data_IF_116288510245
#
_entry.id   IF_116288510245
#
_cell.length_a   1.000
_cell.length_b   1.000
_cell.length_c   1.000
_cell.angle_alpha   90.00
_cell.angle_beta   90.00
_cell.angle_gamma   90.00
#
_symmetry.space_group_name_H-M   'P 1'
#
loop_
_entity.id
_entity.type
_entity.pdbx_description
1 polymer ?
#
# COMPACT_ATOMS: atom_id res chain seq x y z
N UNK A 1 4.24 -12.91 -9.15
CA UNK A 1 4.32 -11.60 -9.71
C UNK A 1 3.81 -10.49 -9.21
N UNK A 2 4.52 -9.12 -9.29
CA UNK A 2 4.13 -8.06 -8.59
C UNK A 2 4.24 -6.91 -9.62
N UNK A 3 3.23 -6.13 -9.24
CA UNK A 3 3.18 -4.63 -9.88
C UNK A 3 4.16 -4.15 -8.64
N UNK A 4 4.87 -3.32 -8.72
CA UNK A 4 5.83 -2.09 -8.31
C UNK A 4 5.87 -0.80 -8.68
N UNK A 5 5.21 0.06 -7.56
CA UNK A 5 5.32 1.27 -7.59
C UNK A 5 6.00 2.39 -6.34
N UNK A 6 7.22 3.40 -7.44
CA UNK A 6 7.56 3.87 -5.90
C UNK A 6 6.62 5.24 -6.65
N UNK A 7 5.99 6.27 -5.79
CA UNK A 7 5.64 7.17 -6.03
C UNK A 7 6.11 8.53 -5.09
N UNK A 8 6.73 9.68 -5.28
CA UNK A 8 6.84 10.71 -4.88
C UNK A 8 5.51 11.44 -4.07
N UNK A 9 5.55 11.11 -2.83
CA UNK A 9 4.80 11.94 -2.00
C UNK A 9 5.18 13.75 -1.92
N UNK A 10 3.75 14.91 -2.30
CA UNK A 10 4.17 16.35 -2.13
C UNK A 10 3.43 16.56 -1.29
N UNK A 11 2.27 15.64 -0.24
CA UNK A 11 1.70 15.95 0.34
C UNK A 11 2.24 15.66 1.94
N UNK A 12 1.33 16.46 2.99
CA UNK A 12 2.05 16.29 4.29
C UNK A 12 1.96 14.90 4.70
N UNK A 13 2.97 14.54 5.34
CA UNK A 13 2.71 13.13 6.46
C UNK A 13 1.97 13.27 7.85
N UNK A 14 1.10 12.62 8.28
CA UNK A 14 0.70 12.42 9.71
C UNK A 14 1.64 12.32 10.47
N UNK A 15 1.54 12.71 12.18
CA UNK A 15 2.50 11.89 13.06
C UNK A 15 2.19 10.63 13.22
N UNK A 16 0.17 10.07 12.96
CA UNK A 16 -0.03 9.03 13.11
C UNK A 16 0.73 7.84 11.91
N UNK A 17 1.16 6.56 12.74
CA UNK A 17 1.59 5.23 12.14
C UNK A 17 0.60 4.70 12.06
N UNK A 18 -0.70 4.57 11.75
CA UNK A 18 -1.71 3.74 11.72
C UNK A 18 -1.62 2.35 10.34
N UNK A 19 -2.08 1.70 11.30
CA UNK A 19 -2.27 0.47 9.76
C UNK A 19 -3.40 0.31 9.28
N UNK A 20 -3.61 0.30 7.96
CA UNK A 20 -5.80 0.43 7.50
C UNK A 20 -5.52 -0.90 7.00
N UNK A 21 -6.51 -1.83 7.27
CA UNK A 21 -7.03 -3.09 6.35
C UNK A 21 -8.03 -2.68 5.36
N UNK A 22 -7.64 -2.60 4.47
CA UNK A 22 -8.65 -1.87 3.22
C UNK A 22 -9.39 -3.14 2.24
N UNK A 23 -10.78 -3.12 2.13
CA UNK A 23 -10.85 -4.69 1.14
C UNK A 23 -10.23 -4.15 -0.05
N UNK A 24 -9.88 -5.21 -0.96
CA UNK A 24 -9.14 -5.45 -1.88
C UNK A 24 -9.34 -4.83 -3.53
N UNK A 25 -10.95 -4.65 -3.39
CA UNK A 25 -11.31 -3.65 -4.44
C UNK A 25 -10.72 -2.07 -4.01
N UNK A 26 -10.89 -1.74 -3.21
CA UNK A 26 -10.38 0.12 -2.95
C UNK A 26 -9.25 -0.24 -3.22
N UNK A 27 -8.43 -1.32 -2.82
CA UNK A 27 -6.79 -1.31 -2.93
C UNK A 27 -6.44 -1.27 -4.14
N UNK A 28 -6.95 -1.88 -5.17
CA UNK A 28 -7.05 -1.36 -6.98
C UNK A 28 -7.42 -0.29 -7.38
N UNK A 29 -8.35 0.59 -6.34
CA UNK A 29 -8.50 1.79 -7.00
C UNK A 29 -7.20 2.75 -6.40
N UNK A 30 -6.42 2.71 -5.33
CA UNK A 30 -5.55 3.40 -5.52
C UNK A 30 -4.70 3.10 -6.04
N UNK A 31 -4.41 1.72 -6.66
CA UNK A 31 -3.35 1.43 -8.18
C UNK A 31 -3.63 2.01 -9.26
N UNK A 32 -4.71 3.07 -8.98
CA UNK A 32 -5.16 3.88 -10.48
C UNK A 32 -4.19 4.62 -10.11
N UNK A 33 -3.59 5.06 -11.45
CA UNK A 33 -2.95 6.53 -11.41
C UNK A 33 -3.92 7.64 -10.74
N UNK A 34 -5.10 8.23 -10.91
CA UNK A 34 -5.48 9.40 -10.84
C UNK A 34 -5.62 9.02 -9.15
N UNK A 35 -6.06 8.16 -8.31
CA UNK A 35 -6.45 7.86 -6.69
C UNK A 35 -5.02 8.15 -5.70
N UNK A 36 -3.92 7.50 -6.55
CA UNK A 36 -3.00 7.63 -6.44
C UNK A 36 -2.19 9.16 -6.20
N UNK A 37 -2.02 9.41 -7.45
CA UNK A 37 -1.74 11.25 -7.49
C UNK A 37 -2.50 12.01 -6.68
N UNK A 38 -3.74 11.90 -6.30
CA UNK A 38 -4.91 12.96 -5.73
C UNK A 38 -4.32 12.46 -3.75
N UNK A 39 -3.92 10.68 -3.47
CA UNK A 39 -3.63 10.49 -2.40
C UNK A 39 -2.22 11.21 -2.43
N UNK A 40 -1.31 11.39 -3.19
CA UNK A 40 0.28 11.72 -2.44
C UNK A 40 0.34 13.66 -3.04
N UNK A 41 -0.76 14.34 -3.43
CA UNK A 41 -0.56 15.51 -3.67
C UNK A 41 -1.69 16.34 -3.30
N UNK A 42 -1.67 17.44 -2.58
CA UNK A 42 -3.10 18.49 -2.44
C UNK A 42 -2.88 19.52 -2.95
N UNK A 43 -1.97 19.62 -4.13
CA UNK A 43 -1.94 20.82 -5.16
C UNK A 43 -2.95 20.26 -6.37
N UNK A 44 -4.34 20.47 -6.33
CA UNK A 44 -5.31 19.75 -7.39
C UNK A 44 -4.87 20.67 -8.60
N UNK A 45 -3.70 22.04 -8.96
CA UNK A 45 -3.77 22.63 -9.90
C UNK A 45 -2.82 21.89 -10.92
N UNK A 46 -1.54 21.18 -10.36
CA UNK A 46 -0.34 20.33 -10.91
C UNK A 46 -1.58 18.96 -10.81
N UNK A 47 -2.09 18.59 -10.81
CA UNK A 47 -3.39 17.19 -11.13
C UNK A 47 -3.96 17.79 -12.72
N UNK A 48 -4.00 18.55 -12.93
CA UNK A 48 -5.20 18.73 -14.14
C UNK A 48 -6.68 18.33 -14.41
N UNK A 49 -7.18 18.16 -12.69
CA UNK A 49 -8.60 17.72 -12.90
C UNK A 49 -9.21 18.82 -12.34
N UNK A 50 -10.40 18.49 -12.60
CA UNK A 50 -11.75 19.37 -12.16
C UNK A 50 -11.72 19.29 -11.09
N UNK A 51 -12.46 20.42 -10.07
CA UNK A 51 -12.37 20.76 -9.03
C UNK A 51 -13.49 19.97 -8.60
N UNK A 52 -14.61 19.89 -8.80
CA UNK A 52 -15.74 18.57 -8.51
C UNK A 52 -15.00 17.06 -8.56
N UNK A 53 -14.02 16.75 -9.34
CA UNK A 53 -13.25 15.80 -9.40
C UNK A 53 -12.61 15.18 -8.31
N UNK A 54 -11.60 16.24 -8.21
CA UNK A 54 -10.33 16.45 -6.98
C UNK A 54 -11.05 16.21 -6.13
N UNK A 55 -12.38 16.87 -5.31
CA UNK A 55 -12.76 16.90 -3.70
C UNK A 55 -13.50 15.51 -3.83
N UNK A 56 -14.48 14.68 -5.02
CA UNK A 56 -14.71 13.67 -5.07
C UNK A 56 -14.08 12.83 -4.69
N UNK A 57 -12.39 12.36 -5.50
CA UNK A 57 -11.51 11.53 -4.97
C UNK A 57 -10.91 11.44 -3.23
N UNK A 58 -10.65 13.01 -3.13
CA UNK A 58 -10.67 13.23 -1.88
C UNK A 58 -11.23 13.16 -0.31
N UNK A 59 -13.00 13.20 -1.11
CA UNK A 59 -14.06 12.70 0.20
C UNK A 59 -13.65 11.06 0.09
N UNK A 60 -13.37 10.32 -0.72
CA UNK A 60 -12.98 9.09 -1.11
C UNK A 60 -12.36 8.43 0.17
N UNK A 61 -10.98 9.20 -0.22
CA UNK A 61 -9.69 8.63 0.43
C UNK A 61 -9.67 9.34 1.91
N UNK A 62 -10.60 10.06 2.68
CA UNK A 62 -10.75 10.62 4.00
C UNK A 62 -12.09 9.76 4.53
N UNK A 63 -12.76 9.04 3.56
CA UNK A 63 -13.82 8.22 4.17
C UNK A 63 -12.84 6.55 4.17
N UNK A 64 -12.16 6.69 3.18
CA UNK A 64 -11.13 5.70 3.93
C UNK A 64 -10.15 5.78 4.92
N UNK A 65 -9.93 6.38 5.90
CA UNK A 65 -9.32 6.93 6.89
C UNK A 65 -7.73 7.21 6.75
N UNK A 66 -7.52 7.29 4.80
CA UNK A 66 -6.21 7.12 4.36
C UNK A 66 -5.72 8.79 4.34
N UNK A 67 -6.76 9.96 4.70
CA UNK A 67 -5.85 11.29 4.44
C UNK A 67 -6.89 11.60 5.98
N UNK A 68 -6.17 12.71 6.84
CA UNK A 68 -7.25 13.58 7.88
C UNK A 68 -6.34 14.31 7.83
N UNK A 69 -6.71 15.43 8.09
CA UNK A 69 -6.53 17.15 8.11
C UNK A 69 -6.19 17.59 7.07
N UNK A 70 -6.33 16.75 5.83
CA UNK A 70 -5.33 17.00 4.66
C UNK A 70 -3.79 16.32 4.48
N UNK A 71 -3.57 15.63 5.57
CA UNK A 71 -1.89 15.01 5.50
C UNK A 71 -2.50 12.83 5.57
N UNK A 72 -1.46 12.87 4.76
CA UNK A 72 -1.62 11.08 4.93
C UNK A 72 -1.81 10.68 6.28
N UNK A 73 -2.60 9.87 6.55
CA UNK A 73 -2.85 9.59 8.05
C UNK A 73 -2.33 7.84 8.48
N UNK A 74 -2.04 6.77 7.48
CA UNK A 74 -1.30 5.94 7.52
C UNK A 74 -0.01 5.63 7.24
N UNK A 75 0.68 4.50 7.75
CA UNK A 75 1.63 4.33 7.70
C UNK A 75 1.81 2.47 6.69
N UNK A 76 0.77 1.86 6.69
CA UNK A 76 1.00 1.14 5.85
C UNK A 76 -0.75 0.79 5.58
N UNK A 77 -0.90 0.26 4.30
CA UNK A 77 -2.55 -0.39 3.89
C UNK A 77 -2.42 -1.63 3.37
N UNK A 78 -2.76 -2.38 4.56
CA UNK A 78 -2.48 -4.24 3.64
C UNK A 78 -3.95 -4.63 3.85
N UNK A 79 -4.03 -4.86 1.90
CA UNK A 79 -5.95 -5.40 1.21
C UNK A 79 -5.91 -6.78 1.99
N UNK A 80 -7.50 -6.64 2.24
CA UNK A 80 -8.18 -8.03 2.81
C UNK A 80 -9.30 -8.05 1.70
N UNK A 81 -9.38 -9.73 1.82
CA UNK A 81 -10.59 -10.09 1.14
C UNK A 81 -11.34 -10.92 2.22
N UNK A 82 -12.57 -10.18 2.25
CA UNK A 82 -14.04 -11.39 3.13
C UNK A 82 -14.30 -12.18 2.13
N UNK A 83 -14.69 -13.69 2.99
CA UNK A 83 -15.03 -14.53 2.09
C UNK A 83 -15.97 -15.52 3.00
N UNK A 84 -15.97 -16.18 2.68
CA UNK A 84 -17.26 -17.36 3.81
C UNK A 84 -16.43 -18.17 4.90
N UNK A 85 -15.03 -17.80 4.61
CA UNK A 85 -14.44 -18.36 5.56
C UNK A 85 -13.49 -17.32 6.75
N UNK A 86 -13.79 -15.83 6.33
CA UNK A 86 -13.50 -15.34 7.24
C UNK A 86 -12.83 -13.77 6.18
N UNK A 87 -11.39 -13.55 6.74
CA UNK A 87 -10.98 -12.26 6.18
C UNK A 87 -9.58 -13.04 6.10
N UNK A 88 -8.97 -12.93 4.96
CA UNK A 88 -7.64 -13.25 4.47
C UNK A 88 -6.82 -12.29 4.32
N UNK A 89 -5.68 -11.96 4.66
CA UNK A 89 -5.10 -10.92 4.24
C UNK A 89 -4.37 -10.86 2.85
N UNK A 90 -4.13 -10.51 1.74
CA UNK A 90 -3.82 -10.28 0.56
C UNK A 90 -2.49 -9.57 0.23
N UNK A 91 -1.75 -10.08 -0.71
CA UNK A 91 -0.18 -10.30 -0.24
C UNK A 91 0.31 -9.18 -1.04
N UNK A 92 -0.35 -7.48 -0.81
CA UNK A 92 0.09 -6.55 -1.53
C UNK A 92 -0.11 -5.18 -0.27
N UNK A 93 0.72 -4.39 -0.33
CA UNK A 93 0.99 -3.11 0.27
C UNK A 93 1.23 -1.95 -0.54
N UNK A 94 0.54 -0.95 0.52
CA UNK A 94 1.17 0.21 0.20
C UNK A 94 1.88 0.77 1.47
N UNK A 95 2.65 1.46 1.40
CA UNK A 95 3.84 1.58 2.87
C UNK A 95 4.44 3.33 2.54
N UNK A 96 4.10 3.97 3.42
CA UNK A 96 4.57 5.02 3.49
C UNK A 96 6.54 5.07 4.51
N UNK A 97 6.99 5.40 3.26
CA UNK A 97 8.59 5.70 3.19
C UNK A 97 8.55 7.29 3.95
N UNK A 98 8.29 7.82 5.08
CA UNK A 98 8.49 9.37 5.51
C UNK A 98 9.80 9.55 5.52
N UNK A 99 11.00 8.95 5.54
CA UNK A 99 12.03 9.74 5.54
C UNK A 99 12.40 10.00 4.41
N UNK A 100 11.99 8.91 2.82
CA UNK A 100 12.15 9.61 1.78
C UNK A 100 11.16 10.50 0.93
N UNK A 101 10.19 10.13 1.81
CA UNK A 101 9.16 10.96 1.11
C UNK A 101 8.66 10.17 0.15
N UNK A 102 8.08 8.52 -0.28
CA UNK A 102 8.12 7.94 -1.22
C UNK A 102 6.62 6.80 -0.45
N UNK A 103 5.53 6.73 -1.48
CA UNK A 103 4.73 5.94 -1.47
C UNK A 103 5.28 4.59 -1.80
N UNK A 104 5.00 3.66 -1.80
CA UNK A 104 5.67 2.50 -2.24
C UNK A 104 4.09 1.31 -2.64
N UNK A 105 3.79 0.95 -3.81
CA UNK A 105 2.92 0.00 -4.15
C UNK A 105 3.38 -0.98 -4.83
N UNK A 106 3.29 -2.21 -3.73
CA UNK A 106 3.68 -3.64 -4.35
C UNK A 106 2.32 -4.45 -4.31
N UNK A 107 1.74 -5.10 -5.21
CA UNK A 107 0.63 -5.70 -5.61
C UNK A 107 1.49 -7.24 -5.94
N UNK A 108 1.38 -8.25 -5.24
CA UNK A 108 1.82 -9.81 -5.80
C UNK A 108 0.65 -10.36 -6.34
N UNK A 109 -0.53 -10.06 -6.52
CA UNK A 109 -1.80 -10.75 -7.67
C UNK A 109 -1.60 -10.24 -8.67
N UNK A 110 -0.99 -9.01 -8.92
CA UNK A 110 -1.08 -8.64 -10.49
C UNK A 110 -0.12 -9.59 -10.95
N UNK A 111 -1.49 -9.43 -12.20
CA UNK A 111 -0.99 -10.78 -13.27
C UNK A 111 -0.11 -9.72 -14.32
N UNK A 112 -0.05 -7.74 -14.55
CA UNK A 112 0.32 -7.26 -15.39
C UNK A 112 2.02 -7.37 -15.79
N UNK A 113 2.67 -8.07 -15.49
CA UNK A 113 3.99 -8.63 -15.37
C UNK A 113 4.10 -10.13 -15.95
N UNK A 114 3.20 -10.87 -15.96
CA UNK A 114 2.99 -12.51 -16.48
C UNK A 114 3.63 -13.00 -17.65
N UNK A 115 5.44 -12.71 -17.57
CA UNK A 115 6.13 -13.43 -18.35
C UNK A 115 6.69 -14.22 -17.60
N UNK A 116 7.25 -15.19 -18.67
CA UNK A 116 8.67 -16.20 -17.61
C UNK A 116 10.01 -15.50 -17.44
N UNK A 117 10.20 -14.49 -17.95
CA UNK A 117 11.00 -13.66 -17.40
C UNK A 117 10.39 -12.35 -16.80
N UNK A 118 10.54 -12.05 -15.69
CA UNK A 118 9.61 -11.23 -14.76
C UNK A 118 10.56 -9.75 -15.22
N UNK A 119 10.48 -8.61 -15.98
CA UNK A 119 11.48 -7.48 -16.24
C UNK A 119 11.97 -6.68 -14.88
N UNK A 120 10.62 -6.86 -13.92
CA UNK A 120 10.71 -6.21 -12.65
C UNK A 120 10.79 -6.43 -11.22
N UNK A 121 11.54 -8.23 -11.84
CA UNK A 121 12.00 -9.07 -9.84
C UNK A 121 12.96 -8.57 -9.38
N UNK A 122 13.82 -7.87 -9.52
CA UNK A 122 15.17 -6.85 -9.07
C UNK A 122 14.12 -5.78 -8.11
N UNK A 123 13.59 -4.82 -8.72
CA UNK A 123 12.46 -3.81 -8.37
C UNK A 123 11.85 -4.15 -7.05
N UNK A 124 10.89 -5.49 -7.20
CA UNK A 124 9.72 -6.11 -6.16
C UNK A 124 10.87 -6.55 -4.93
N UNK A 125 12.38 -7.01 -5.33
CA UNK A 125 13.21 -7.28 -4.28
C UNK A 125 13.41 -6.17 -3.27
N UNK A 126 14.30 -4.90 -4.12
CA UNK A 126 14.50 -3.76 -4.20
C UNK A 126 13.67 -3.15 -2.44
N UNK A 127 12.70 -3.24 -3.52
CA UNK A 127 11.53 -1.94 -2.66
C UNK A 127 10.87 -3.09 -1.43
N UNK A 128 10.76 -4.49 -1.06
CA UNK A 128 10.70 -4.92 -0.44
C UNK A 128 11.61 -5.25 0.62
N UNK A 129 13.46 -4.95 0.29
CA UNK A 129 14.30 -4.86 1.06
C UNK A 129 14.20 -3.19 1.67
N UNK A 130 13.74 -2.64 1.22
CA UNK A 130 13.31 -1.25 1.73
C UNK A 130 12.31 -0.89 2.39
N UNK A 131 11.35 -1.88 2.42
CA UNK A 131 10.18 -1.55 3.36
C UNK A 131 11.11 -2.35 4.84
N UNK A 132 11.52 -3.59 4.08
CA UNK A 132 12.46 -4.26 5.53
C UNK A 132 13.38 -3.16 6.68
N UNK A 133 13.98 -2.39 5.76
CA UNK A 133 14.99 -1.49 6.73
C UNK A 133 14.43 -0.81 7.11
N UNK A 134 13.22 0.21 6.95
CA UNK A 134 12.69 1.01 7.42
C UNK A 134 11.80 0.96 8.49
N UNK A 135 11.27 -0.54 8.90
CA UNK A 135 10.80 -0.92 9.50
C UNK A 135 11.95 -1.57 10.76
N UNK A 136 13.05 -2.06 10.52
CA UNK A 136 14.16 -2.80 10.97
C UNK A 136 14.04 -4.05 11.27
N UNK A 137 13.52 -4.71 10.02
CA UNK A 137 13.14 -6.26 9.82
C UNK A 137 14.53 -6.60 9.76
N UNK A 138 14.88 -7.86 10.36
CA UNK A 138 16.00 -9.01 10.08
C UNK A 138 15.55 -9.83 8.58
N UNK A 139 15.78 -9.40 7.34
CA UNK A 139 15.54 -10.09 6.42
C UNK A 139 17.00 -10.78 6.43
N UNK A 140 16.80 -11.85 6.61
CA UNK A 140 18.62 -12.96 6.41
C UNK A 140 19.24 -12.45 5.05
N UNK A 141 20.40 -13.32 4.85
CA UNK A 141 20.83 -13.33 3.46
C UNK A 141 19.94 -14.41 3.22
N UNK A 142 19.33 -13.65 2.16
CA UNK A 142 18.44 -14.69 1.09
C UNK A 142 19.84 -15.17 -0.29
N UNK A 143 20.18 -16.04 0.12
CA UNK A 143 21.74 -16.41 -1.03
C UNK A 143 21.06 -15.80 -2.32
N UNK A 144 22.03 -15.98 -3.60
CA UNK A 144 21.71 -15.79 -4.95
C UNK A 144 20.85 -16.67 -5.64
N UNK A 145 20.91 -17.83 -4.99
CA UNK A 145 19.75 -19.16 -5.48
C UNK A 145 18.40 -18.19 -5.53
N UNK A 146 18.08 -17.08 -5.46
CA UNK A 146 16.60 -16.65 -5.62
C UNK A 146 15.99 -16.17 -6.22
N UNK A 147 16.23 -16.45 -7.78
CA UNK A 147 15.53 -16.55 -8.53
C UNK A 147 14.81 -17.80 -9.27
N UNK A 148 14.93 -19.23 -8.57
CA UNK A 148 14.33 -20.04 -8.39
C UNK A 148 13.70 -20.18 -6.95
N UNK A 149 13.33 -19.83 -5.92
CA UNK A 149 13.22 -19.52 -4.81
C UNK A 149 12.15 -18.94 -4.16
N UNK A 150 10.71 -18.46 -5.04
CA UNK A 150 10.04 -17.40 -4.67
C UNK A 150 10.42 -16.34 -3.83
N UNK A 151 11.73 -15.91 -4.06
CA UNK A 151 12.11 -14.91 -2.56
C UNK A 151 11.29 -13.53 -2.81
N UNK A 152 10.59 -13.12 -3.19
CA UNK A 152 9.78 -12.19 -3.35
C UNK A 152 8.64 -12.00 -2.23
N UNK A 153 8.15 -13.58 -2.54
CA UNK A 153 6.66 -14.17 -1.87
C UNK A 153 7.12 -14.30 -0.35
N UNK A 154 8.54 -14.91 -0.06
CA UNK A 154 9.19 -15.12 1.17
C UNK A 154 9.41 -13.62 2.05
N UNK A 155 9.98 -12.57 1.03
CA UNK A 155 10.33 -11.47 1.52
C UNK A 155 8.80 -11.06 2.07
N UNK A 156 7.93 -10.63 1.32
CA UNK A 156 7.22 -10.79 1.61
C UNK A 156 6.22 -11.11 2.95
N UNK A 157 6.21 -12.59 3.29
CA UNK A 157 5.39 -12.76 4.70
C UNK A 157 6.60 -12.33 5.65
N UNK A 158 7.55 -12.36 5.77
CA UNK A 158 8.61 -11.83 6.96
C UNK A 158 8.15 -10.14 6.74
N UNK A 159 7.74 -9.50 6.03
CA UNK A 159 7.68 -7.87 5.98
C UNK A 159 6.34 -7.53 6.65
N UNK A 160 5.42 -8.39 6.18
CA UNK A 160 4.27 -8.59 6.45
C UNK A 160 4.03 -8.79 7.96
N UNK A 161 4.26 -10.01 8.06
CA UNK A 161 4.77 -10.82 9.75
C UNK A 161 5.08 -9.63 10.73
N UNK A 162 6.50 -9.04 10.27
CA UNK A 162 6.48 -8.16 11.48
C UNK A 162 6.24 -6.71 11.33
N UNK A 163 5.41 -6.00 10.10
CA UNK A 163 4.71 -5.23 9.88
C UNK A 163 3.39 -5.41 10.99
N UNK A 164 3.07 -6.36 11.22
CA UNK A 164 1.58 -6.93 11.46
C UNK A 164 2.25 -6.83 13.26
N UNK A 165 3.13 -7.53 13.34
CA UNK A 165 3.65 -7.81 14.83
C UNK A 165 3.99 -6.36 15.31
N UNK A 166 5.02 -5.92 15.11
CA UNK A 166 4.86 -4.33 15.54
C UNK A 166 3.95 -3.45 15.65
N UNK A 167 3.23 -3.46 14.55
CA UNK A 167 1.73 -2.43 14.65
C UNK A 167 0.45 -2.89 14.85
N UNK A 168 0.04 -3.93 15.19
CA UNK A 168 -0.99 -4.87 15.43
C UNK A 168 -1.19 -4.67 16.93
N UNK A 169 -0.07 -5.29 17.51
CA UNK A 169 0.34 -5.68 19.13
C UNK A 169 -0.78 -4.22 19.71
N UNK A 170 -0.13 -2.90 19.54
CA UNK A 170 -1.00 -1.60 20.00
C UNK A 170 -2.39 -1.73 19.32
N UNK A 171 -2.98 -2.40 18.53
CA UNK A 171 -4.20 -2.05 18.13
C UNK A 171 -5.20 -2.08 18.84
N UNK A 172 -6.29 -1.11 18.83
CA UNK A 172 -6.99 -1.42 19.93
C UNK A 172 -8.60 -1.48 19.33
N UNK A 173 -8.06 -1.59 17.93
CA UNK A 173 -9.68 -2.06 17.14
C UNK A 173 -9.32 -1.77 15.46
N UNK A 174 -9.99 -2.80 15.12
CA UNK A 174 -9.50 -2.52 13.18
C UNK A 174 -11.12 -1.88 12.83
N UNK A 175 -10.96 -1.01 12.16
CA UNK A 175 -11.75 -0.76 11.08
C UNK A 175 -12.03 -1.02 9.88
N UNK A 176 -12.81 -1.70 9.37
CA UNK A 176 -12.70 -1.96 7.85
C UNK A 176 -13.84 -1.05 6.90
N UNK A 177 -13.29 -0.07 5.85
CA UNK A 177 -14.60 0.81 5.42
C UNK A 177 -15.02 0.10 4.62
N UNK A 178 -16.48 0.33 4.89
CA UNK A 178 -17.42 0.02 3.80
C UNK A 178 -17.67 1.01 2.98
N UNK A 179 -17.68 0.87 1.68
CA UNK A 179 -18.84 1.50 1.05
C UNK A 179 -20.06 1.32 0.92
N UNK A 180 -20.80 2.08 2.19
CA UNK A 180 -21.98 2.18 1.94
C UNK A 180 -22.49 2.65 0.96
N UNK A 181 -23.32 2.74 -0.24
CA UNK A 181 -23.84 3.54 -1.40
C UNK A 181 -24.99 4.15 -0.51
N UNK A 182 -24.29 5.76 -0.87
CA UNK A 182 -24.92 6.86 -0.71
C UNK A 182 -25.94 6.66 -1.80
N UNK A 183 -26.87 6.83 -1.29
CA UNK A 183 -28.02 6.61 -2.52
C UNK A 183 -28.18 8.54 -3.18
N UNK A 184 -28.01 8.14 -4.53
CA UNK A 184 -28.24 9.56 -5.24
C UNK A 184 -29.28 10.05 -5.43
#
# INVERSE_FOLDING_TARGET
MCDYRLVKINRVIGETENLVLLPREYFNKLSEDIYSKVLVNDNRESLHLSKSYYYYILSQLKKLELIEDNAISFKAIIPIVINEKGIEFDNSIAYIDKNNKMLIFIDMRSSKYGCPECPVYTECVFGLRRIANSIGAKVGEIGDEGRYSKLPAKLWNTIVDEILHKYLKNLKSIKIPTFRDVPI
#
